data_IF_937856692135
#
_entry.id   IF_937856692135
#
_cell.length_a   1.000
_cell.length_b   1.000
_cell.length_c   1.000
_cell.angle_alpha   90.00
_cell.angle_beta   90.00
_cell.angle_gamma   90.00
#
_symmetry.space_group_name_H-M   'P 1'
#
loop_
_entity.id
_entity.type
_entity.pdbx_description
1 polymer ?
#
# COMPACT_ATOMS: atom_id res chain seq x y z
N UNK A 1 -42.46 29.74 -41.54
CA UNK A 1 -42.47 28.98 -40.30
C UNK A 1 -41.98 27.58 -40.46
N UNK A 2 -42.21 26.97 -41.21
CA UNK A 2 -41.63 24.90 -41.46
C UNK A 2 -39.91 25.36 -41.80
N UNK A 3 -39.52 26.35 -41.85
CA UNK A 3 -37.78 26.24 -41.86
C UNK A 3 -37.31 26.75 -40.40
N UNK A 4 -37.80 27.68 -39.76
CA UNK A 4 -37.48 27.88 -38.08
C UNK A 4 -37.80 26.94 -37.43
N UNK A 5 -39.25 26.15 -37.43
CA UNK A 5 -39.35 24.78 -36.61
C UNK A 5 -38.22 23.96 -36.72
N UNK A 6 -37.42 23.36 -37.70
CA UNK A 6 -36.80 22.52 -38.31
C UNK A 6 -35.35 22.75 -37.52
N UNK A 7 -34.72 24.42 -37.86
CA UNK A 7 -33.72 24.95 -36.98
C UNK A 7 -33.53 24.79 -36.17
N UNK A 8 -34.79 24.74 -34.89
CA UNK A 8 -34.85 24.23 -33.29
C UNK A 8 -34.65 22.90 -33.21
N UNK A 9 -35.21 22.30 -34.03
CA UNK A 9 -35.60 21.00 -33.84
C UNK A 9 -33.98 20.43 -33.74
N UNK A 10 -32.96 20.82 -34.45
CA UNK A 10 -31.56 20.23 -35.03
C UNK A 10 -30.62 21.24 -33.95
N UNK A 11 -30.82 22.37 -33.68
CA UNK A 11 -30.03 22.67 -32.05
C UNK A 11 -30.65 21.98 -31.23
N UNK A 12 -31.90 21.51 -30.20
CA UNK A 12 -31.81 20.62 -29.49
C UNK A 12 -31.86 19.27 -29.48
N UNK A 13 -31.43 18.50 -31.04
CA UNK A 13 -30.99 17.70 -30.69
C UNK A 13 -29.31 18.02 -30.46
N UNK A 14 -28.89 19.08 -31.77
CA UNK A 14 -26.81 18.91 -31.06
C UNK A 14 -26.66 19.53 -29.47
N UNK A 15 -27.77 20.11 -28.98
CA UNK A 15 -27.12 20.18 -27.32
C UNK A 15 -27.27 19.28 -26.96
N UNK A 16 -28.71 17.94 -26.83
CA UNK A 16 -28.28 16.75 -26.05
C UNK A 16 -27.05 15.79 -26.29
N UNK A 17 -26.29 16.08 -27.45
CA UNK A 17 -25.30 15.41 -27.47
C UNK A 17 -23.51 15.49 -26.82
N UNK A 18 -23.97 16.81 -25.75
CA UNK A 18 -23.03 16.70 -24.33
C UNK A 18 -23.25 16.38 -23.49
N UNK A 19 -24.42 15.37 -23.24
CA UNK A 19 -24.49 14.84 -21.62
C UNK A 19 -22.77 14.40 -21.92
N UNK A 20 -22.43 14.48 -20.90
CA UNK A 20 -21.32 14.74 -20.04
C UNK A 20 -22.07 13.26 -19.52
N UNK A 21 -21.47 11.81 -19.16
CA UNK A 21 -22.88 11.16 -18.64
C UNK A 21 -22.77 11.45 -17.65
N UNK A 22 -23.98 12.13 -16.92
CA UNK A 22 -24.45 12.06 -15.42
C UNK A 22 -24.22 11.16 -14.53
N UNK A 23 -23.02 11.18 -13.85
CA UNK A 23 -23.00 9.61 -12.88
C UNK A 23 -23.96 9.83 -12.42
N UNK A 24 -25.19 8.88 -12.84
CA UNK A 24 -26.11 8.64 -11.97
C UNK A 24 -25.99 9.08 -10.35
N UNK A 25 -26.62 9.51 -9.59
CA UNK A 25 -26.29 9.54 -8.13
C UNK A 25 -26.34 8.36 -7.75
N UNK A 26 -25.20 7.12 -7.86
CA UNK A 26 -24.94 6.15 -7.73
C UNK A 26 -24.72 5.48 -6.49
N UNK A 27 -25.06 4.47 -6.29
CA UNK A 27 -24.57 3.74 -4.90
C UNK A 27 -22.93 4.26 -4.77
N UNK A 28 -22.97 4.53 -3.23
CA UNK A 28 -21.20 5.31 -3.32
C UNK A 28 -20.46 4.22 -3.27
N UNK A 29 -19.45 3.95 -3.65
CA UNK A 29 -18.36 3.31 -4.08
C UNK A 29 -17.65 2.49 -2.29
N UNK A 30 -17.72 1.91 -2.04
CA UNK A 30 -17.03 1.46 -0.69
C UNK A 30 -15.81 0.62 -1.09
N UNK A 31 -15.50 1.03 0.41
CA UNK A 31 -13.96 0.40 0.03
C UNK A 31 -13.30 -0.20 1.67
N UNK A 32 -13.02 -1.06 1.83
CA UNK A 32 -12.85 -1.62 3.19
C UNK A 32 -11.53 -1.35 3.26
N UNK A 33 -11.04 -0.66 4.75
CA UNK A 33 -10.02 -0.44 4.94
C UNK A 33 -9.36 -0.57 6.40
N UNK A 34 -8.48 -1.08 7.12
CA UNK A 34 -7.87 -1.38 7.71
C UNK A 34 -8.08 0.08 9.17
N UNK A 35 -8.66 0.50 10.13
CA UNK A 35 -8.18 1.70 11.28
C UNK A 35 -7.48 1.01 12.14
N UNK A 36 -6.36 1.72 11.96
CA UNK A 36 -5.50 1.36 13.44
C UNK A 36 -5.85 1.75 14.52
N UNK A 37 -5.72 1.22 15.49
CA UNK A 37 -6.37 1.62 17.24
C UNK A 37 -6.23 2.79 17.37
N UNK A 38 -4.86 3.46 17.01
CA UNK A 38 -4.07 5.02 17.29
C UNK A 38 -4.45 5.87 16.33
N UNK A 39 -5.18 5.88 15.27
CA UNK A 39 -5.68 6.41 14.64
C UNK A 39 -6.76 7.65 15.43
N UNK A 40 -6.45 8.85 14.99
CA UNK A 40 -7.25 10.04 15.76
C UNK A 40 -7.73 10.73 14.66
N UNK A 41 -7.74 10.49 13.40
CA UNK A 41 -8.44 11.46 12.43
C UNK A 41 -9.68 11.59 12.77
N UNK A 42 -10.31 10.48 13.14
CA UNK A 42 -12.17 10.15 13.66
C UNK A 42 -12.79 9.69 12.82
N UNK A 43 -11.78 8.67 11.57
CA UNK A 43 -12.06 8.29 10.90
C UNK A 43 -11.39 8.25 9.55
N UNK A 44 -11.05 7.04 8.16
CA UNK A 44 -11.00 7.31 7.07
C UNK A 44 -10.57 8.81 6.32
N UNK A 45 -11.83 8.93 6.22
CA UNK A 45 -13.17 9.91 5.61
C UNK A 45 -12.71 11.35 5.55
N UNK A 46 -11.74 11.34 6.95
CA UNK A 46 -11.32 12.44 7.24
C UNK A 46 -9.92 12.92 7.13
N UNK A 47 -8.84 11.66 6.56
CA UNK A 47 -7.98 11.91 6.65
C UNK A 47 -7.62 12.88 5.01
N UNK A 48 -6.29 13.26 4.58
CA UNK A 48 -6.05 13.97 3.43
C UNK A 48 -6.24 13.33 2.19
N UNK A 49 -5.75 12.49 2.29
CA UNK A 49 -5.58 11.66 1.49
C UNK A 49 -7.27 11.34 0.32
N UNK A 50 -7.69 10.81 1.45
CA UNK A 50 -9.95 10.64 1.41
C UNK A 50 -10.04 11.78 0.92
N UNK A 51 -9.87 12.65 1.26
CA UNK A 51 -10.69 14.01 0.77
C UNK A 51 -10.30 14.48 -0.39
N UNK A 52 -8.74 14.56 -0.82
CA UNK A 52 -7.98 15.02 -1.86
C UNK A 52 -8.57 14.27 -2.64
N UNK A 53 -8.58 12.60 -2.92
CA UNK A 53 -9.33 11.92 -3.85
C UNK A 53 -10.76 12.34 -4.50
N UNK A 54 -11.73 12.31 -3.13
CA UNK A 54 -13.18 12.94 -3.33
C UNK A 54 -13.15 14.51 -4.46
N UNK A 55 -12.58 15.27 -3.53
CA UNK A 55 -12.34 16.74 -4.22
C UNK A 55 -12.13 16.74 -6.01
N UNK A 56 -10.84 15.86 -5.91
CA UNK A 56 -10.49 15.78 -7.46
C UNK A 56 -11.21 14.94 -8.56
N UNK A 57 -11.80 13.97 -8.34
CA UNK A 57 -12.24 12.83 -8.76
C UNK A 57 -14.15 12.86 -8.59
N UNK A 58 -14.27 13.72 -7.65
CA UNK A 58 -15.96 13.82 -7.35
C UNK A 58 -16.26 12.50 -7.36
N UNK A 59 -15.66 11.43 -6.99
CA UNK A 59 -15.93 9.93 -6.42
C UNK A 59 -16.41 10.08 -5.13
N UNK A 60 -17.76 9.84 -4.81
CA UNK A 60 -18.15 10.02 -2.78
C UNK A 60 -17.41 7.62 -3.09
N UNK A 61 -16.97 7.74 -1.72
CA UNK A 61 -15.75 6.79 -1.47
C UNK A 61 -16.74 6.80 0.15
N UNK A 62 -17.33 5.30 0.27
CA UNK A 62 -17.59 4.66 1.84
C UNK A 62 -16.67 3.59 2.31
N UNK A 63 -16.03 4.37 3.28
CA UNK A 63 -15.18 3.71 3.89
C UNK A 63 -15.65 2.59 4.77
N UNK A 64 -15.83 1.37 4.70
CA UNK A 64 -15.83 0.18 5.38
C UNK A 64 -14.76 0.16 6.69
N UNK A 65 -14.69 0.85 8.09
CA UNK A 65 -13.43 0.42 8.71
C UNK A 65 -13.45 -1.06 9.22
N UNK A 66 -12.45 -1.71 9.75
CA UNK A 66 -11.97 -2.56 10.05
C UNK A 66 -11.23 -2.32 11.35
N UNK A 67 -11.88 -2.83 12.56
CA UNK A 67 -10.67 -2.73 13.74
C UNK A 67 -9.07 -3.89 13.28
N UNK A 68 -8.26 -3.58 13.52
CA UNK A 68 -6.98 -4.21 13.15
C UNK A 68 -7.27 -5.83 14.00
N UNK A 69 -7.92 -5.78 15.05
CA UNK A 69 -7.60 -6.87 15.82
C UNK A 69 -8.70 -8.02 14.98
N UNK A 70 -9.64 -7.32 14.92
CA UNK A 70 -11.13 -8.24 14.26
C UNK A 70 -11.14 -8.21 12.26
N UNK A 71 -10.00 -7.66 12.00
CA UNK A 71 -10.04 -7.11 10.48
C UNK A 71 -10.07 -8.96 9.86
N UNK A 72 -9.18 -9.91 10.20
CA UNK A 72 -8.87 -11.12 9.62
C UNK A 72 -10.10 -11.67 9.74
N UNK A 73 -10.71 -11.93 10.73
CA UNK A 73 -11.98 -12.96 10.80
C UNK A 73 -13.02 -11.98 9.73
N UNK A 74 -13.26 -11.15 10.03
CA UNK A 74 -14.17 -9.87 9.16
C UNK A 74 -13.98 -10.97 7.50
N UNK A 75 -12.82 -10.61 7.45
CA UNK A 75 -12.31 -10.66 5.58
C UNK A 75 -12.82 -12.34 5.38
N UNK A 76 -12.46 -13.04 5.91
CA UNK A 76 -12.94 -14.35 6.04
C UNK A 76 -13.89 -14.63 5.58
N UNK A 77 -15.39 -14.29 6.36
CA UNK A 77 -16.05 -13.98 6.25
C UNK A 77 -17.13 -13.45 4.94
N UNK A 78 -16.17 -12.35 4.53
CA UNK A 78 -16.47 -11.73 3.81
C UNK A 78 -16.21 -12.62 2.51
N UNK A 79 -14.98 -13.07 2.17
CA UNK A 79 -14.70 -14.12 0.94
C UNK A 79 -15.64 -15.00 1.01
N UNK A 80 -16.25 -15.76 2.63
CA UNK A 80 -16.54 -17.05 2.67
C UNK A 80 -18.16 -16.56 2.06
N UNK A 81 -18.60 -15.71 2.45
CA UNK A 81 -20.25 -15.17 2.00
C UNK A 81 -20.40 -14.37 0.34
N UNK A 82 -19.26 -13.73 0.23
CA UNK A 82 -19.27 -13.38 -1.76
C UNK A 82 -20.01 -11.93 -1.05
N UNK A 83 -20.17 -11.51 -0.13
CA UNK A 83 -20.54 -10.40 0.43
C UNK A 83 -19.41 -9.51 0.68
N UNK A 84 -18.76 -8.88 -0.95
CA UNK A 84 -17.85 -8.03 -0.65
C UNK A 84 -17.60 -6.55 -0.80
N UNK A 85 -17.01 -5.30 -0.40
CA UNK A 85 -17.39 -4.26 -0.89
C UNK A 85 -16.35 -4.21 -2.06
N UNK A 86 -16.49 -2.90 -2.72
CA UNK A 86 -16.36 -2.52 -4.04
C UNK A 86 -14.76 -2.98 -4.43
N UNK A 87 -13.95 -2.53 -3.26
CA UNK A 87 -12.54 -2.72 -3.13
C UNK A 87 -11.81 -3.05 -1.61
N UNK A 88 -10.32 -3.90 -1.47
CA UNK A 88 -10.24 -3.42 -0.26
C UNK A 88 -8.70 -2.65 -0.47
N UNK A 89 -8.43 -2.00 0.54
CA UNK A 89 -7.06 -0.85 0.11
C UNK A 89 -6.20 -2.14 1.91
N UNK A 90 -5.27 -2.39 1.61
CA UNK A 90 -4.19 -3.34 2.08
C UNK A 90 -4.15 -4.22 2.85
N UNK A 91 -5.34 -5.04 3.01
CA UNK A 91 -6.13 -6.01 3.61
C UNK A 91 -6.68 -7.60 3.36
N UNK A 92 -6.06 -7.55 1.92
CA UNK A 92 -5.98 -9.01 1.75
C UNK A 92 -4.51 -9.31 1.86
N UNK A 93 -3.90 -10.85 1.86
CA UNK A 93 -2.96 -11.35 1.45
C UNK A 93 -3.31 -11.62 0.27
N UNK A 94 -1.55 -12.29 -0.58
CA UNK A 94 -1.78 -12.89 -1.56
C UNK A 94 -2.44 -14.31 -1.92
N UNK A 95 -2.23 -14.95 -0.68
CA UNK A 95 -2.78 -16.21 -0.53
C UNK A 95 -4.11 -16.07 -0.63
N UNK A 96 -5.08 -15.00 0.39
CA UNK A 96 -6.90 -14.79 -0.22
C UNK A 96 -6.66 -14.48 -1.39
N UNK A 97 -6.33 -13.20 -2.09
CA UNK A 97 -6.42 -12.82 -3.45
C UNK A 97 -6.58 -14.37 -4.23
N UNK A 98 -5.47 -15.79 -4.34
CA UNK A 98 -4.65 -16.50 -5.36
C UNK A 98 -6.47 -17.54 -4.81
N UNK A 99 -6.67 -17.50 -3.61
CA UNK A 99 -7.63 -18.51 -3.63
C UNK A 99 -9.16 -18.11 -3.79
N UNK A 100 -9.40 -16.90 -4.18
CA UNK A 100 -10.58 -16.29 -4.65
C UNK A 100 -10.41 -15.59 -5.72
N UNK A 101 -9.40 -15.49 -6.81
CA UNK A 101 -9.35 -15.41 -8.17
C UNK A 101 -11.00 -15.25 -8.71
N UNK A 102 -11.89 -15.78 -8.69
CA UNK A 102 -12.99 -15.49 -9.41
C UNK A 102 -13.84 -14.53 -8.93
N UNK A 103 -13.43 -13.93 -7.32
CA UNK A 103 -14.45 -12.94 -7.12
C UNK A 103 -14.19 -11.59 -7.29
N UNK A 104 -12.59 -11.68 -8.01
CA UNK A 104 -11.60 -10.40 -8.41
C UNK A 104 -11.88 -9.74 -9.49
N UNK A 105 -12.28 -8.66 -9.93
CA UNK A 105 -12.08 -8.07 -11.48
C UNK A 105 -10.54 -8.43 -12.03
N UNK A 106 -10.10 -9.08 -13.11
CA UNK A 106 -9.53 -8.60 -13.71
C UNK A 106 -9.14 -6.89 -14.26
N UNK A 107 -7.95 -6.59 -14.16
CA UNK A 107 -7.78 -5.50 -14.26
C UNK A 107 -7.01 -4.87 -15.25
N UNK A 108 -6.39 -5.71 -16.29
CA UNK A 108 -5.65 -5.54 -17.21
C UNK A 108 -6.28 -4.60 -18.28
N UNK A 109 -7.90 -4.87 -18.62
CA UNK A 109 -8.65 -4.00 -19.83
C UNK A 109 -8.39 -2.61 -19.18
N UNK A 110 -8.06 -2.27 -18.22
CA UNK A 110 -8.26 -0.54 -17.26
C UNK A 110 -7.03 -0.18 -17.36
N UNK A 111 -5.70 -1.28 -16.96
CA UNK A 111 -4.99 -0.63 -16.74
C UNK A 111 -3.80 0.01 -18.00
N UNK A 112 -4.54 1.14 -18.55
CA UNK A 112 -4.34 1.98 -19.63
C UNK A 112 -3.57 3.26 -19.56
N UNK A 113 -2.92 3.97 -20.32
CA UNK A 113 -2.52 5.33 -20.27
C UNK A 113 -3.68 6.62 -19.90
N UNK A 114 -4.94 5.96 -20.77
CA UNK A 114 -6.23 6.83 -20.43
C UNK A 114 -6.92 6.43 -19.55
N UNK A 115 -6.67 5.21 -18.38
CA UNK A 115 -7.23 4.95 -17.59
C UNK A 115 -6.80 5.50 -16.39
N UNK A 116 -5.42 5.43 -16.58
CA UNK A 116 -4.18 4.85 -15.43
C UNK A 116 -2.51 5.67 -15.82
N UNK A 117 -2.71 6.81 -16.21
CA UNK A 117 -1.55 7.47 -16.78
C UNK A 117 -0.44 7.70 -15.17
N UNK A 118 -0.76 7.95 -14.55
CA UNK A 118 0.14 7.77 -13.45
C UNK A 118 0.90 6.15 -13.26
N UNK A 119 0.44 5.40 -12.64
CA UNK A 119 0.32 4.02 -12.87
C UNK A 119 1.62 3.27 -14.08
N UNK A 120 0.56 4.21 -14.99
CA UNK A 120 1.19 3.12 -16.28
C UNK A 120 2.60 3.85 -16.61
N UNK A 121 3.07 5.12 -15.99
CA UNK A 121 4.42 5.56 -16.01
C UNK A 121 5.65 4.63 -14.89
N UNK A 122 4.90 4.62 -14.11
CA UNK A 122 5.33 3.62 -12.89
C UNK A 122 5.58 2.33 -13.13
N UNK A 123 4.80 1.55 -13.88
CA UNK A 123 4.87 0.66 -14.38
C UNK A 123 6.28 0.69 -15.54
N UNK A 124 6.26 1.44 -16.23
CA UNK A 124 7.60 2.00 -17.07
C UNK A 124 8.85 2.38 -16.59
N UNK A 125 8.28 2.80 -15.17
CA UNK A 125 10.20 3.12 -14.52
C UNK A 125 10.22 1.86 -13.70
N UNK A 126 9.25 1.26 -13.31
CA UNK A 126 10.13 -0.11 -12.58
C UNK A 126 8.95 -1.48 -13.37
N UNK A 127 9.63 -1.97 -14.48
CA UNK A 127 8.68 -2.93 -14.78
C UNK A 127 8.21 -4.56 -14.28
N UNK A 128 9.21 -4.31 -13.09
CA UNK A 128 8.86 -5.43 -11.89
C UNK A 128 7.82 -5.66 -11.39
N UNK A 129 7.61 -4.65 -10.93
CA UNK A 129 6.32 -4.21 -10.39
C UNK A 129 5.06 -5.45 -11.22
N UNK A 130 5.15 -5.18 -12.32
CA UNK A 130 3.87 -5.99 -13.35
C UNK A 130 4.07 -7.06 -13.10
N UNK A 131 5.26 -7.41 -12.71
CA UNK A 131 6.02 -8.97 -13.05
C UNK A 131 5.17 -9.49 -11.52
N UNK A 132 5.27 -8.87 -10.59
CA UNK A 132 5.54 -8.93 -9.05
C UNK A 132 3.96 -8.94 -9.07
N UNK A 133 2.77 -8.32 -9.55
CA UNK A 133 1.59 -8.29 -9.30
C UNK A 133 0.31 -9.47 -10.43
N UNK A 134 0.88 -9.84 -10.98
CA UNK A 134 0.53 -10.80 -12.43
C UNK A 134 0.33 -12.15 -11.83
N UNK A 135 -0.87 -12.44 -11.58
CA UNK A 135 -0.97 -13.55 -11.32
C UNK A 135 -0.49 -14.97 -12.53
N UNK A 136 -0.79 -16.14 -12.05
CA UNK A 136 -0.12 -17.17 -13.08
C UNK A 136 -1.36 -17.15 -14.04
N UNK A 137 -2.67 -16.72 -13.75
CA UNK A 137 -3.47 -17.15 -15.38
C UNK A 137 -3.13 -15.67 -16.01
N UNK A 138 -2.04 -14.94 -16.23
CA UNK A 138 -2.18 -14.17 -16.89
C UNK A 138 -3.01 -12.56 -16.70
N UNK A 139 -3.30 -12.21 -15.30
CA UNK A 139 -4.49 -10.97 -14.77
C UNK A 139 -3.52 -10.35 -13.80
N UNK A 140 -3.92 -9.00 -13.93
CA UNK A 140 -3.72 -8.36 -12.76
C UNK A 140 -4.69 -8.26 -12.00
N UNK A 141 -4.88 -8.53 -10.10
CA UNK A 141 -6.18 -8.91 -9.71
C UNK A 141 -5.90 -7.67 -8.67
N UNK A 142 -4.72 -6.98 -8.12
CA UNK A 142 -4.43 -5.92 -7.13
C UNK A 142 -3.45 -5.16 -7.76
N UNK A 143 -3.36 -3.79 -7.28
CA UNK A 143 -2.49 -2.99 -7.78
C UNK A 143 -1.66 -2.73 -6.38
N UNK A 144 -0.19 -2.14 -6.90
CA UNK A 144 1.35 -2.21 -5.81
C UNK A 144 0.88 -1.00 -5.09
N UNK A 145 1.80 -1.64 -3.61
CA UNK A 145 1.44 -0.19 -2.38
C UNK A 145 3.05 -0.08 -2.35
N UNK A 146 3.38 0.94 -2.08
CA UNK A 146 4.53 1.33 -1.95
C UNK A 146 5.16 2.45 -2.30
N UNK A 147 6.45 3.13 -1.02
CA UNK A 147 7.04 4.17 -1.21
C UNK A 147 8.30 4.22 -2.49
N UNK A 148 7.61 4.38 -3.46
CA UNK A 148 9.22 4.77 -4.93
C UNK A 148 9.33 6.00 -4.39
N UNK A 149 9.50 6.59 -3.85
CA UNK A 149 9.67 7.99 -3.99
C UNK A 149 11.20 8.12 -3.29
N UNK A 150 11.57 7.06 -2.44
CA UNK A 150 12.83 7.22 -1.60
C UNK A 150 13.32 5.66 -2.58
N UNK A 151 14.41 5.66 -3.10
CA UNK A 151 14.72 3.95 -3.43
C UNK A 151 15.89 3.55 -2.19
N UNK A 152 16.08 4.38 -1.34
CA UNK A 152 17.23 4.04 -0.03
C UNK A 152 16.06 3.60 1.32
N UNK A 153 15.38 4.07 0.95
CA UNK A 153 14.21 3.60 2.18
C UNK A 153 13.51 2.34 2.27
N UNK A 154 14.20 1.53 1.28
CA UNK A 154 13.94 0.44 1.27
C UNK A 154 13.91 -0.82 2.30
N UNK A 155 14.13 -0.48 3.53
CA UNK A 155 14.35 -1.15 4.47
C UNK A 155 13.24 -0.86 5.85
N UNK A 156 12.50 -2.00 5.74
CA UNK A 156 11.55 -1.30 7.15
C UNK A 156 12.28 -2.01 8.74
N UNK A 157 12.61 -0.80 8.74
CA UNK A 157 13.64 -0.46 10.16
C UNK A 157 14.52 -0.11 9.79
N UNK A 158 15.20 1.07 10.36
CA UNK A 158 16.60 1.69 10.45
C UNK A 158 17.77 1.04 11.15
N UNK A 159 18.65 0.31 10.85
CA UNK A 159 19.34 -0.18 11.73
C UNK A 159 20.44 0.69 12.36
N UNK A 160 20.84 0.64 13.84
CA UNK A 160 21.55 1.14 14.18
C UNK A 160 23.12 1.13 15.02
N UNK A 161 24.08 1.25 14.88
CA UNK A 161 25.44 0.50 15.44
C UNK A 161 25.95 1.49 16.45
N UNK A 162 26.47 1.17 17.58
CA UNK A 162 27.10 2.28 18.09
C UNK A 162 28.77 2.68 18.02
N UNK A 163 28.50 3.49 17.25
CA UNK A 163 29.93 3.54 16.77
C UNK A 163 31.16 4.13 17.64
N UNK A 164 30.83 4.74 18.92
CA UNK A 164 31.85 4.53 19.78
C UNK A 164 32.03 3.75 20.95
N UNK A 165 31.28 2.36 20.76
CA UNK A 165 31.68 1.14 21.07
C UNK A 165 33.25 0.54 20.07
N UNK A 166 31.99 0.82 18.65
CA UNK A 166 33.19 0.23 17.56
C UNK A 166 34.72 0.79 17.88
N UNK A 167 34.57 2.28 17.93
CA UNK A 167 36.29 3.07 17.89
C UNK A 167 36.66 2.42 19.42
N UNK A 168 36.05 1.93 20.41
CA UNK A 168 36.75 1.62 21.59
C UNK A 168 37.27 0.28 21.47
N UNK A 169 36.93 0.08 20.53
CA UNK A 169 37.55 -1.36 20.47
C UNK A 169 38.40 -1.66 19.16
N UNK A 170 38.34 -0.32 18.68
CA UNK A 170 39.09 -0.40 17.54
C UNK A 170 38.58 -1.68 16.57
N UNK A 171 37.05 -1.02 15.76
CA UNK A 171 35.90 -2.27 14.83
C UNK A 171 36.05 -1.54 13.97
N UNK A 172 36.26 -1.92 12.90
CA UNK A 172 35.40 -0.82 11.68
C UNK A 172 33.83 -1.63 11.88
N UNK A 173 33.39 -0.38 10.56
CA UNK A 173 31.83 -0.77 10.38
C UNK A 173 31.47 -2.16 9.45
N UNK A 174 30.68 -3.21 9.90
CA UNK A 174 30.51 -4.08 9.53
C UNK A 174 29.74 -4.43 7.94
N UNK A 175 30.28 -4.83 6.86
CA UNK A 175 29.59 -4.72 5.71
C UNK A 175 29.31 -6.13 5.43
N UNK A 176 29.78 -7.16 6.28
CA UNK A 176 29.03 -8.72 5.96
C UNK A 176 28.00 -9.49 7.44
N UNK A 177 27.50 -10.17 7.39
CA UNK A 177 27.39 -11.16 8.25
C UNK A 177 28.23 -11.48 9.39
N UNK A 178 29.12 -12.10 8.70
CA UNK A 178 29.95 -12.41 9.48
C UNK A 178 30.87 -11.45 9.92
N UNK A 179 31.19 -10.26 9.20
CA UNK A 179 31.99 -9.10 10.22
C UNK A 179 30.75 -8.31 11.62
N UNK A 180 29.49 -8.55 11.53
CA UNK A 180 28.75 -8.05 12.30
C UNK A 180 28.87 -9.18 12.98
N UNK A 181 28.83 -10.49 13.10
CA UNK A 181 29.22 -11.77 14.18
C UNK A 181 30.25 -11.14 15.07
N UNK A 182 31.29 -10.94 14.28
CA UNK A 182 32.61 -10.30 14.96
C UNK A 182 32.61 -9.61 15.87
N UNK A 183 32.06 -8.21 15.32
CA UNK A 183 31.63 -7.42 15.74
C UNK A 183 30.39 -7.58 17.15
N UNK A 184 30.04 -8.34 17.16
CA UNK A 184 28.49 -8.45 17.84
C UNK A 184 29.63 -9.24 19.62
N UNK A 185 30.40 -10.54 18.94
CA UNK A 185 31.19 -11.06 20.14
C UNK A 185 32.51 -10.00 20.51
N UNK A 186 33.04 -9.18 19.89
CA UNK A 186 33.99 -8.40 20.51
C UNK A 186 32.86 -7.47 21.56
N UNK A 187 31.90 -6.89 21.34
CA UNK A 187 31.09 -6.16 22.18
C UNK A 187 30.87 -6.98 23.10
N UNK A 188 30.72 -7.94 23.44
CA UNK A 188 30.00 -8.98 24.30
C UNK A 188 31.54 -9.50 25.43
N UNK A 189 32.15 -9.56 24.68
CA UNK A 189 33.57 -9.99 25.70
C UNK A 189 34.77 -8.55 25.90
N UNK A 190 34.03 -7.39 25.32
CA UNK A 190 35.26 -6.08 25.21
C UNK A 190 35.10 -5.14 26.46
N UNK A 191 33.71 -5.28 27.19
CA UNK A 191 33.76 -3.98 28.21
C UNK A 191 33.68 -2.56 27.58
N UNK A 192 33.02 -2.37 26.18
CA UNK A 192 33.07 -1.24 25.32
C UNK A 192 31.95 -0.19 26.42
N UNK A 193 31.32 -0.24 27.69
CA UNK A 193 31.39 0.75 28.28
C UNK A 193 31.81 1.12 29.32
N UNK A 194 33.21 0.36 29.68
CA UNK A 194 34.15 0.46 30.18
C UNK A 194 33.87 0.68 31.97
N UNK A 195 32.67 -0.08 32.25
CA UNK A 195 32.25 -0.52 34.11
C UNK A 195 32.84 -1.34 34.63
N UNK A 196 34.00 -2.33 33.91
CA UNK A 196 34.62 -3.49 34.23
C UNK A 196 33.54 -4.89 34.38
N UNK A 197 32.17 -4.68 34.07
CA UNK A 197 31.21 -5.79 33.94
C UNK A 197 31.15 -6.56 32.35
N UNK A 198 31.14 -7.39 32.60
CA UNK A 198 30.74 -8.13 31.23
C UNK A 198 29.08 -8.12 30.80
N UNK A 199 28.60 -6.80 30.89
CA UNK A 199 27.30 -6.78 30.78
C UNK A 199 26.71 -6.20 29.40
N UNK A 200 27.56 -5.91 28.34
CA UNK A 200 26.81 -5.40 27.09
C UNK A 200 25.82 -6.70 26.28
N UNK A 201 25.07 -6.11 25.79
CA UNK A 201 23.87 -6.49 25.06
C UNK A 201 24.00 -6.11 23.71
N UNK A 202 24.70 -7.01 23.05
CA UNK A 202 25.42 -5.67 21.33
C UNK A 202 24.37 -6.03 20.26
N UNK A 203 23.53 -6.44 20.48
CA UNK A 203 21.61 -6.56 19.28
C UNK A 203 20.56 -6.05 20.25
N UNK A 204 20.31 -5.59 20.31
CA UNK A 204 18.60 -5.79 20.49
C UNK A 204 17.74 -5.52 19.55
N UNK A 205 16.37 -6.02 19.94
CA UNK A 205 15.35 -5.84 18.58
C UNK A 205 13.72 -5.45 19.45
N UNK A 206 12.84 -5.00 18.66
CA UNK A 206 11.75 -4.28 18.87
C UNK A 206 11.05 -5.83 19.08
N UNK A 207 9.76 -6.23 20.30
CA UNK A 207 9.00 -7.35 19.86
C UNK A 207 8.30 -7.75 18.50
N UNK A 208 8.00 -6.86 17.56
CA UNK A 208 7.26 -6.79 16.51
C UNK A 208 8.30 -7.27 15.30
N UNK A 209 8.83 -8.03 14.89
CA UNK A 209 9.00 -8.38 14.01
C UNK A 209 10.25 -7.88 12.68
N UNK A 210 10.44 -6.89 12.70
CA UNK A 210 11.51 -6.03 11.92
C UNK A 210 12.67 -6.53 12.00
N UNK A 211 13.42 -7.19 13.02
CA UNK A 211 14.40 -7.63 12.99
C UNK A 211 15.01 -9.24 11.72
N UNK A 212 13.61 -9.65 11.68
CA UNK A 212 14.02 -10.42 10.53
C UNK A 212 14.59 -10.44 9.46
N UNK A 213 14.84 -9.09 8.80
CA UNK A 213 15.41 -8.79 7.38
C UNK A 213 16.48 -8.82 7.63
N UNK A 214 17.19 -9.20 8.48
CA UNK A 214 18.88 -8.83 8.58
C UNK A 214 19.21 -10.27 7.82
N UNK A 215 18.58 -10.86 7.33
CA UNK A 215 19.40 -12.68 7.10
C UNK A 215 19.09 -12.83 5.94
#
# INVERSE_FOLDING_TARGET
MKRFLSLILVLSLALSLIALPAMAEGEAFTIAVNLHGLDKSGGTANKIGPKHAEETTGVKINYYELDSASAGEKINIMLASGDLPDAFLSLLTETQVVSNLPMFVPLNEYLTEENAPNLMKMFEKYPELVDMITQVDGNIYTLPIGDFSNPDNQGEGIQFINKAWLDKLELEMPTTTEELYQVCKAIKEGDPNGNGEADEIPMTFTQNNWAAHFI
#
